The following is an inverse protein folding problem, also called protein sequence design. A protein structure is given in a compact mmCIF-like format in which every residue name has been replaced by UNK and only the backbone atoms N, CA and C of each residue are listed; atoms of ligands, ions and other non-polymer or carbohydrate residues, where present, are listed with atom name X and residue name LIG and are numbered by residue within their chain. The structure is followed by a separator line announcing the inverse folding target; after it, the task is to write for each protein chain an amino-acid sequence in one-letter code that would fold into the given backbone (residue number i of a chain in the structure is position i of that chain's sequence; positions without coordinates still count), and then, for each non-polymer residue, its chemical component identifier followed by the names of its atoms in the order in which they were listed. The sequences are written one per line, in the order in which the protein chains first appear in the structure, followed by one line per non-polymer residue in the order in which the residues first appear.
data_IF_193210198529
#
_entry.id   IF_193210198529
#
_cell.length_a   1.000
_cell.length_b   1.000
_cell.length_c   1.000
_cell.angle_alpha   90.00
_cell.angle_beta   90.00
_cell.angle_gamma   90.00
#
_symmetry.space_group_name_H-M   'P 1'
#
loop_
_entity.id
_entity.type
_entity.pdbx_description
1 polymer ?
#
# COMPACT_ATOMS: atom_id res chain seq x y z
N UNK A 1 -11.92 9.98 4.05
CA UNK A 1 -12.90 8.81 2.39
C UNK A 1 -11.79 8.98 1.09
N UNK A 2 -10.92 8.87 0.26
CA UNK A 2 -10.44 8.41 -0.71
C UNK A 2 -11.47 8.21 -1.73
N UNK A 3 -11.65 8.56 -2.68
CA UNK A 3 -12.37 7.94 -4.17
C UNK A 3 -11.71 7.58 -5.38
N UNK A 4 -11.53 6.55 -5.64
CA UNK A 4 -10.89 5.52 -6.44
C UNK A 4 -11.68 5.79 -7.23
N UNK A 5 -10.84 6.50 -8.69
CA UNK A 5 -11.39 6.09 -10.15
C UNK A 5 -11.74 5.27 -11.18
N UNK A 6 -12.82 4.81 -11.61
CA UNK A 6 -13.16 3.93 -12.02
C UNK A 6 -12.33 3.72 -13.39
N UNK A 7 -12.31 2.18 -14.63
CA UNK A 7 -12.66 1.13 -13.59
C UNK A 7 -10.91 1.03 -12.40
N UNK A 8 -12.01 0.44 -11.65
CA UNK A 8 -11.14 0.39 -10.48
C UNK A 8 -10.88 -1.37 -10.20
N UNK A 9 -9.79 -1.41 -9.42
CA UNK A 9 -9.51 -2.83 -8.42
C UNK A 9 -8.90 -2.85 -7.14
N UNK A 10 -9.23 -4.05 -6.34
CA UNK A 10 -9.22 -3.74 -5.06
C UNK A 10 -8.69 -5.39 -4.65
N UNK A 11 -7.60 -5.23 -4.66
CA UNK A 11 -6.69 -6.40 -4.09
C UNK A 11 -6.20 -6.17 -2.42
N UNK A 12 -7.79 -7.30 -2.16
CA UNK A 12 -7.73 -7.31 -0.62
C UNK A 12 -6.66 -8.90 -0.27
N UNK A 13 -5.62 -8.49 0.09
CA UNK A 13 -4.52 -10.13 1.23
C UNK A 13 -5.96 -10.68 2.27
N UNK A 14 -6.20 -11.66 2.23
CA UNK A 14 -6.69 -12.56 3.21
C UNK A 14 -6.56 -11.91 4.89
N UNK A 15 -5.24 -11.41 4.71
CA UNK A 15 -5.06 -11.03 6.36
C UNK A 15 -4.65 -9.83 6.40
N UNK A 16 -5.40 -8.86 5.20
CA UNK A 16 -5.63 -7.55 5.60
C UNK A 16 -6.76 -7.21 6.36
N UNK A 17 -6.16 -5.83 7.53
CA UNK A 17 -7.22 -6.03 8.73
C UNK A 17 -8.89 -4.68 8.26
N UNK A 18 -8.21 -4.54 6.94
CA UNK A 18 -9.33 -3.20 6.16
C UNK A 18 -9.68 -4.18 4.74
N UNK A 19 -11.25 -4.25 4.49
CA UNK A 19 -10.81 -4.65 2.77
C UNK A 19 -11.89 -3.27 2.33
N UNK A 20 -11.61 -3.50 0.94
CA UNK A 20 -11.91 -2.46 0.15
C UNK A 20 -12.92 -2.98 -0.82
N UNK A 21 -13.85 -2.22 -1.23
CA UNK A 21 -14.91 -3.13 -2.32
C UNK A 21 -14.66 -2.20 -3.46
N UNK A 22 -14.48 -3.07 -4.85
CA UNK A 22 -13.69 -2.20 -5.94
C UNK A 22 -14.77 -3.06 -7.49
N UNK A 23 -15.04 -1.89 -8.39
CA UNK A 23 -15.56 -2.20 -9.49
C UNK A 23 -15.04 -3.88 -9.71
N UNK A 24 -13.73 -4.19 -9.88
CA UNK A 24 -12.98 -5.52 -9.54
C UNK A 24 -12.69 -5.80 -8.54
N UNK A 25 -13.31 -6.72 -7.43
CA UNK A 25 -12.70 -7.09 -6.33
C UNK A 25 -12.35 -8.75 -6.11
N UNK A 26 -10.71 -8.73 -5.62
CA UNK A 26 -10.70 -9.74 -5.14
C UNK A 26 -9.96 -10.37 -4.01
N UNK A 27 -9.65 -11.27 -3.04
CA UNK A 27 -9.78 -11.82 -2.21
C UNK A 27 -8.13 -12.29 -2.16
N UNK A 28 -6.83 -12.52 -1.95
CA UNK A 28 -5.90 -12.73 -2.23
C UNK A 28 -5.78 -13.75 -1.07
N UNK A 29 -5.23 -15.07 -1.68
CA UNK A 29 -4.92 -15.74 -0.72
C UNK A 29 -3.36 -15.47 -0.19
N UNK A 30 -3.77 -16.19 0.79
CA UNK A 30 -1.89 -16.24 1.36
C UNK A 30 -0.88 -16.86 0.73
N UNK A 31 -1.65 -17.74 -0.21
CA UNK A 31 -1.11 -18.79 -0.92
C UNK A 31 -0.27 -18.47 -2.42
N UNK A 32 -1.19 -17.55 -3.16
CA UNK A 32 -1.45 -17.12 -4.38
C UNK A 32 0.24 -16.53 -4.88
N UNK A 33 0.63 -17.24 -5.45
CA UNK A 33 1.96 -16.59 -6.31
C UNK A 33 1.72 -15.14 -7.06
N UNK A 34 3.08 -15.10 -6.54
CA UNK A 34 3.57 -13.08 -7.19
C UNK A 34 3.03 -13.34 -8.44
N UNK A 35 3.41 -14.01 -9.74
CA UNK A 35 3.26 -14.35 -10.69
C UNK A 35 1.47 -14.35 -11.14
N UNK A 36 1.38 -15.07 -10.55
CA UNK A 36 -0.55 -15.29 -10.71
C UNK A 36 -1.39 -13.69 -10.39
N UNK A 37 -1.00 -13.41 -8.62
CA UNK A 37 -1.36 -12.19 -8.72
C UNK A 37 -1.35 -11.06 -10.08
N UNK A 38 -0.28 -10.97 -10.50
CA UNK A 38 0.33 -9.76 -11.54
C UNK A 38 -0.14 -9.97 -12.87
N UNK A 39 -0.47 -11.55 -13.49
CA UNK A 39 -0.84 -12.29 -14.90
C UNK A 39 -2.60 -12.12 -14.23
N UNK A 40 -3.03 -12.00 -12.83
CA UNK A 40 -4.58 -11.78 -13.11
C UNK A 40 -4.91 -10.71 -13.18
N UNK A 41 -4.19 -9.72 -12.39
CA UNK A 41 -4.57 -8.39 -12.11
C UNK A 41 -4.24 -7.26 -13.90
N UNK A 42 -3.30 -7.71 -14.79
CA UNK A 42 -3.46 -8.11 -16.13
C UNK A 42 -4.27 -8.08 -16.71
N UNK A 43 -4.91 -9.12 -16.59
CA UNK A 43 -6.13 -10.02 -17.12
C UNK A 43 -7.30 -9.56 -16.85
N UNK A 44 -7.53 -8.88 -15.51
CA UNK A 44 -9.04 -7.96 -15.46
C UNK A 44 -8.62 -6.24 -16.25
N UNK A 45 -7.56 -5.52 -15.81
CA UNK A 45 -7.31 -4.68 -16.49
C UNK A 45 -7.29 -4.66 -18.21
N UNK A 46 -6.40 -5.37 -19.04
CA UNK A 46 -7.40 -6.00 -20.05
C UNK A 46 -8.92 -5.47 -20.48
N UNK A 47 -8.95 -6.61 -19.54
CA UNK A 47 -10.82 -6.38 -19.99
C UNK A 47 -11.36 -5.46 -18.94
N UNK A 48 -11.10 -4.02 -18.92
CA UNK A 48 -11.91 -3.38 -17.98
C UNK A 48 -12.03 -2.27 -19.11
N UNK A 49 -13.56 -1.38 -19.12
CA UNK A 49 -13.69 -0.29 -20.55
C UNK A 49 -12.19 1.09 -20.39
N UNK A 50 -11.91 0.66 -21.83
CA UNK A 50 -10.94 1.36 -22.03
C UNK A 50 -9.57 0.17 -22.02
N UNK A 51 -9.34 -0.73 -21.58
CA UNK A 51 -8.58 -1.79 -21.92
C UNK A 51 -7.67 -1.57 -20.76
N UNK A 52 -7.89 -0.99 -19.71
CA UNK A 52 -7.16 -0.65 -18.49
C UNK A 52 -7.59 -0.09 -17.08
N UNK A 53 -7.01 -0.76 -16.10
CA UNK A 53 -7.30 0.26 -14.83
C UNK A 53 -7.28 1.67 -14.76
N UNK A 54 -8.18 2.60 -14.13
CA UNK A 54 -7.52 3.62 -13.98
C UNK A 54 -7.00 3.61 -12.67
N UNK A 55 -7.70 2.90 -11.51
CA UNK A 55 -6.46 2.27 -10.44
C UNK A 55 -6.82 1.71 -10.07
N UNK A 56 -5.92 1.01 -9.23
CA UNK A 56 -5.92 -0.37 -8.36
C UNK A 56 -5.26 0.41 -6.83
N UNK A 57 -6.19 -1.18 -5.90
CA UNK A 57 -5.78 -0.05 -4.56
C UNK A 57 -5.68 -1.78 -4.36
N UNK A 58 -4.17 -1.86 -3.25
CA UNK A 58 -3.60 -3.22 -2.82
C UNK A 58 -3.39 -2.70 -0.83
N UNK A 59 -4.50 -3.76 -0.46
CA UNK A 59 -5.16 -3.59 0.70
C UNK A 59 -4.18 -5.03 1.36
N UNK A 60 -3.52 -4.64 2.41
CA UNK A 60 -2.84 -6.12 2.77
C UNK A 60 -1.68 -5.57 3.94
N UNK A 61 -1.12 -6.40 4.92
CA UNK A 61 -0.13 -6.11 6.03
C UNK A 61 1.27 -5.36 5.29
N UNK A 62 2.35 -4.55 5.75
CA UNK A 62 3.39 -4.52 5.23
C UNK A 62 4.63 -4.49 6.52
N UNK A 63 5.93 -4.31 5.52
CA UNK A 63 6.65 -3.79 6.30
C UNK A 63 7.32 -2.46 5.43
N UNK A 64 8.58 -2.31 6.18
CA UNK A 64 9.68 -1.18 5.52
C UNK A 64 10.27 -2.39 4.29
N UNK A 65 9.86 -1.70 2.81
CA UNK A 65 10.13 -2.40 1.37
C UNK A 65 9.74 -3.57 0.87
N UNK A 66 8.12 -3.87 2.34
CA UNK A 66 7.65 -5.41 1.69
C UNK A 66 6.13 -5.02 1.71
N UNK A 67 4.99 -5.76 0.55
CA UNK A 67 3.87 -6.03 1.13
C UNK A 67 3.59 -7.17 1.01
N UNK A 68 2.74 -7.41 2.40
CA UNK A 68 2.13 -8.66 2.60
C UNK A 68 1.30 -9.39 1.85
N UNK A 69 1.29 -9.26 0.52
CA UNK A 69 0.15 -9.63 -0.38
C UNK A 69 0.49 -10.93 -1.21
N UNK A 70 -0.68 -12.23 -0.51
CA UNK A 70 0.03 -13.16 -1.18
C UNK A 70 1.37 -13.83 -0.56
N UNK A 71 2.12 -14.69 -1.43
CA UNK A 71 3.75 -14.75 -1.26
C UNK A 71 4.71 -14.00 -0.43
N UNK A 72 3.57 -12.18 -0.78
CA UNK A 72 4.67 -11.07 -0.76
C UNK A 72 5.62 -10.16 -1.34
N UNK A 73 5.61 -9.33 -1.66
CA UNK A 73 6.80 -8.85 -2.52
C UNK A 73 7.47 -7.96 -1.99
N UNK A 74 8.83 -8.37 -2.20
CA UNK A 74 10.30 -7.25 -1.70
C UNK A 74 10.56 -6.50 -2.82
N UNK A 75 12.09 -5.92 -2.28
CA UNK A 75 12.63 -5.27 -3.30
C UNK A 75 13.02 -6.17 -4.57
N UNK A 76 13.53 -7.15 -4.27
CA UNK A 76 13.66 -8.30 -5.59
C UNK A 76 12.67 -8.49 -6.54
N UNK A 77 11.39 -8.20 -6.34
CA UNK A 77 10.07 -8.81 -6.69
C UNK A 77 9.81 -7.00 -7.65
N UNK A 78 10.42 -6.00 -7.49
CA UNK A 78 10.12 -5.50 -8.04
C UNK A 78 9.72 -5.07 -9.61
N UNK A 79 10.34 -5.53 -10.49
CA UNK A 79 10.56 -5.85 -11.46
C UNK A 79 9.11 -6.65 -12.21
N UNK A 80 8.75 -7.45 -11.22
CA UNK A 80 7.29 -8.08 -11.84
C UNK A 80 6.32 -7.72 -12.14
N UNK A 81 6.08 -6.34 -11.63
CA UNK A 81 5.35 -5.75 -11.95
C UNK A 81 5.42 -4.75 -13.37
N UNK A 82 6.51 -4.99 -14.25
CA UNK A 82 6.54 -4.50 -15.61
C UNK A 82 5.21 -5.16 -15.87
N UNK A 83 4.44 -5.89 -15.27
CA UNK A 83 3.14 -7.45 -16.34
C UNK A 83 1.87 -6.22 -16.38
N UNK A 84 1.96 -5.01 -15.43
CA UNK A 84 0.95 -3.83 -15.57
C UNK A 84 1.25 -2.73 -16.13
N UNK A 85 2.33 -2.60 -17.13
CA UNK A 85 2.84 -1.12 -18.03
C UNK A 85 1.34 -1.04 -18.77
N UNK A 86 0.96 0.09 -18.57
CA UNK A 86 0.21 0.24 -20.75
C UNK A 86 -1.14 -0.18 -19.31
N UNK A 87 -1.53 -0.67 -18.57
CA UNK A 87 -2.61 -1.14 -17.93
C UNK A 87 -2.73 -0.85 -17.06
N UNK A 88 -2.52 0.03 -15.53
CA UNK A 88 -2.59 0.41 -14.56
C UNK A 88 -1.96 2.17 -14.56
N UNK A 89 -3.03 3.28 -14.24
CA UNK A 89 -2.38 4.23 -14.15
C UNK A 89 -1.55 4.87 -12.83
N UNK A 90 -2.62 4.45 -11.60
CA UNK A 90 -2.04 4.50 -10.47
C UNK A 90 -2.30 3.52 -9.46
N UNK A 91 -1.68 3.20 -8.38
CA UNK A 91 -1.95 2.35 -7.54
C UNK A 91 -1.33 2.75 -6.24
N UNK A 92 -2.72 2.67 -5.42
CA UNK A 92 -2.72 3.07 -3.93
C UNK A 92 -2.62 1.89 -3.08
N UNK A 93 -1.47 2.12 -2.30
CA UNK A 93 -0.97 0.86 -1.31
C UNK A 93 -1.62 1.06 0.14
N UNK A 94 -2.58 0.38 0.56
CA UNK A 94 -2.95 0.66 1.90
C UNK A 94 -2.20 -0.96 2.64
N UNK A 95 -0.98 -0.31 3.36
CA UNK A 95 -0.35 -1.02 3.95
C UNK A 95 0.85 -0.52 5.09
N UNK A 96 0.63 -0.98 5.92
CA UNK A 96 1.89 -0.58 7.29
C UNK A 96 3.43 -0.60 6.60
N UNK A 97 3.83 0.89 6.73
CA UNK A 97 5.38 1.35 6.86
C UNK A 97 5.38 0.92 5.37
N UNK A 98 5.29 0.50 4.58
CA UNK A 98 5.94 0.14 2.85
C UNK A 98 6.68 0.65 2.94
N UNK A 99 6.32 2.35 2.60
CA UNK A 99 6.70 3.59 1.55
C UNK A 99 8.49 4.20 3.15
N UNK A 100 8.31 3.59 4.19
CA UNK A 100 9.12 4.09 5.54
C UNK A 100 10.61 3.53 5.16
N UNK A 101 11.62 4.81 4.76
CA UNK A 101 12.99 4.26 5.26
C UNK A 101 13.26 4.29 6.73
N UNK A 102 13.86 3.15 6.96
CA UNK A 102 14.45 2.49 8.31
C UNK A 102 16.19 3.08 8.26
N UNK A 103 16.44 3.92 9.23
CA UNK A 103 18.19 4.15 9.99
C UNK A 103 17.60 5.29 10.55
N UNK A 104 19.06 5.55 11.38
CA UNK A 104 19.00 6.43 12.31
C UNK A 104 18.12 7.92 12.66
N UNK A 105 18.55 8.69 11.21
CA UNK A 105 17.91 9.85 10.74
C UNK A 105 16.44 9.64 11.16
N UNK A 106 15.79 8.64 10.60
CA UNK A 106 14.25 8.36 10.86
C UNK A 106 13.41 7.70 12.37
N UNK A 107 14.58 7.31 12.99
CA UNK A 107 14.14 6.64 14.24
C UNK A 107 13.23 7.16 15.25
N UNK A 108 13.61 8.77 14.94
CA UNK A 108 13.22 9.88 15.81
C UNK A 108 11.48 10.50 15.22
N UNK A 109 11.12 9.62 14.23
CA UNK A 109 9.54 9.88 13.20
C UNK A 109 8.92 9.33 13.36
N UNK A 110 7.37 9.18 13.62
CA UNK A 110 6.41 9.00 13.52
C UNK A 110 6.63 7.14 14.44
N UNK A 111 6.17 6.33 13.74
CA UNK A 111 6.68 5.06 14.58
C UNK A 111 8.01 4.11 14.25
N UNK A 112 8.88 5.10 14.61
CA UNK A 112 10.77 4.93 14.08
C UNK A 112 10.76 4.18 15.40
N UNK A 113 10.73 4.88 17.00
CA UNK A 113 11.13 3.71 17.99
C UNK A 113 10.38 2.58 17.74
N UNK A 114 9.04 2.04 17.74
CA UNK A 114 8.88 0.97 17.44
C UNK A 114 9.38 0.09 16.11
N UNK A 115 9.90 1.00 15.45
CA UNK A 115 10.42 -0.20 14.27
C UNK A 115 11.94 -0.05 15.19
N UNK A 116 12.63 0.83 15.73
CA UNK A 116 13.68 0.61 16.03
C UNK A 116 13.72 -0.69 17.12
N UNK A 117 12.95 -0.73 18.11
CA UNK A 117 12.73 -1.96 18.90
C UNK A 117 12.18 -3.32 18.16
N UNK A 118 11.92 -3.56 17.31
CA UNK A 118 11.63 -4.73 16.70
C UNK A 118 12.67 -4.85 15.57
N UNK A 119 13.81 -4.40 15.61
CA UNK A 119 14.88 -4.51 15.05
C UNK A 119 14.48 -4.37 13.18
N UNK A 120 13.76 -4.26 12.56
CA UNK A 120 13.17 -3.94 11.12
C UNK A 120 14.33 -3.17 10.65
N UNK A 121 14.38 -3.56 9.21
CA UNK A 121 15.06 -2.68 8.41
C UNK A 121 14.67 -2.42 7.22
N UNK A 122 14.87 -1.74 6.16
CA UNK A 122 14.39 -1.74 4.47
C UNK A 122 13.96 -0.16 4.53
N UNK A 123 14.45 0.20 3.47
CA UNK A 123 14.20 1.47 2.36
C UNK A 123 12.98 1.60 1.42
N UNK A 124 11.85 1.65 1.76
CA UNK A 124 10.75 2.04 1.15
C UNK A 124 10.36 2.85 -0.32
N UNK A 125 11.51 4.35 -0.13
CA UNK A 125 11.46 4.94 -1.36
C UNK A 125 12.35 4.28 -2.36
N UNK A 126 13.51 3.33 -2.31
CA UNK A 126 13.58 2.42 -3.46
C UNK A 126 13.13 1.45 -3.69
N UNK A 127 12.51 0.76 -3.03
CA UNK A 127 10.75 -0.31 -3.34
C UNK A 127 10.08 0.19 -4.22
N UNK A 128 9.77 1.55 -3.48
CA UNK A 128 8.38 1.97 -4.39
C UNK A 128 8.55 2.78 -5.56
N UNK A 129 9.94 3.41 -5.46
CA UNK A 129 10.17 4.27 -6.48
C UNK A 129 10.34 3.32 -7.87
N UNK A 130 10.93 1.52 -7.90
CA UNK A 130 11.07 0.70 -8.31
C UNK A 130 10.02 -0.18 -9.10
N UNK A 131 8.89 -0.24 -8.07
CA UNK A 131 7.51 -0.27 -8.40
C UNK A 131 7.03 0.28 -9.45
N UNK A 132 7.09 1.80 -8.88
CA UNK A 132 6.44 2.94 -9.85
C UNK A 132 7.00 2.71 -11.45
N UNK A 133 8.45 2.64 -11.36
CA UNK A 133 9.17 2.75 -12.64
C UNK A 133 8.58 1.14 -13.74
N UNK A 134 8.74 -0.07 -12.57
CA UNK A 134 8.31 -1.20 -13.46
C UNK A 134 6.57 -1.31 -14.04
N UNK A 135 6.06 -0.41 -13.23
CA UNK A 135 4.34 -0.89 -13.85
C UNK A 135 4.18 0.47 -14.98
N UNK A 136 5.26 1.38 -14.53
CA UNK A 136 4.77 3.22 -15.32
C UNK A 136 3.48 3.41 -14.87
N UNK A 137 3.38 3.62 -13.87
CA UNK A 137 1.72 4.32 -12.95
C UNK A 137 2.31 5.07 -11.53
N UNK A 138 1.64 5.73 -11.21
CA UNK A 138 1.73 6.44 -10.02
C UNK A 138 1.69 5.66 -9.15
N UNK A 139 2.69 5.61 -8.26
CA UNK A 139 2.82 4.49 -6.57
C UNK A 139 1.93 5.72 -5.60
N UNK A 140 1.44 5.57 -5.04
CA UNK A 140 0.98 6.20 -3.52
C UNK A 140 0.77 5.29 -2.32
N UNK A 141 1.56 5.74 -1.08
CA UNK A 141 1.98 4.84 -0.04
C UNK A 141 1.94 5.38 1.19
N UNK A 142 1.40 4.83 2.16
CA UNK A 142 1.93 5.41 3.88
C UNK A 142 3.59 4.89 4.09
N UNK A 143 3.85 6.05 4.89
CA UNK A 143 5.04 5.60 5.48
C UNK A 143 5.28 4.82 7.32
N UNK A 144 4.19 5.37 7.72
CA UNK A 144 4.01 4.74 9.10
C UNK A 144 2.59 3.21 9.18
N UNK A 145 2.35 3.36 10.38
CA UNK A 145 1.32 1.93 10.64
C UNK A 145 0.14 2.51 10.16
N UNK A 146 -0.62 1.28 9.73
CA UNK A 146 -2.04 1.80 9.30
C UNK A 146 -3.05 1.23 9.47
N UNK A 147 -3.60 1.64 10.73
CA UNK A 147 -5.21 1.76 11.50
C UNK A 147 -6.43 2.23 10.74
N UNK A 148 -7.30 1.45 11.27
CA UNK A 148 -8.73 2.71 10.65
C UNK A 148 -9.39 1.63 12.13
N UNK A 149 -10.48 3.16 12.66
CA UNK A 149 -11.32 2.25 13.58
C UNK A 149 -12.51 2.34 13.36
N UNK A 150 -12.98 2.53 11.99
CA UNK A 150 -14.07 2.50 11.26
C UNK A 150 -14.68 1.23 10.45
N UNK A 151 -13.49 1.04 9.69
CA UNK A 151 -13.72 -0.10 8.70
C UNK A 151 -12.60 -1.07 8.96
N UNK A 152 -13.18 -2.60 8.75
CA UNK A 152 -12.65 -3.97 8.81
C UNK A 152 -12.66 -4.92 7.74
N UNK A 153 -12.58 -6.09 8.09
CA UNK A 153 -12.93 -7.03 6.84
C UNK A 153 -14.20 -7.39 6.64
N UNK A 154 -14.68 -6.97 7.69
CA UNK A 154 -16.87 -7.67 8.24
C UNK A 154 -17.23 -6.32 7.60
N UNK A 155 -16.84 -4.98 8.28
CA UNK A 155 -17.17 -3.56 7.74
C UNK A 155 -16.50 -3.23 6.85
N UNK A 156 -16.72 -3.72 5.58
CA UNK A 156 -15.37 -3.08 4.24
C UNK A 156 -15.65 -1.53 4.03
N UNK A 157 -14.60 -0.75 3.60
CA UNK A 157 -14.72 1.06 3.19
C UNK A 157 -16.24 0.74 2.34
N UNK A 158 -17.02 1.59 1.97
CA UNK A 158 -17.66 1.76 1.10
C UNK A 158 -17.04 1.51 -0.45
N UNK A 159 -18.59 1.30 -0.90
CA UNK A 159 -17.56 1.06 -2.91
C UNK A 159 -17.07 1.81 -3.55
N UNK A 160 -15.91 1.55 -4.52
CA UNK A 160 -15.19 2.67 -4.89
C UNK A 160 -14.54 4.02 -3.95
N UNK A 161 -14.18 3.45 -2.58
CA UNK A 161 -13.83 4.26 -1.74
C UNK A 161 -12.11 3.30 -1.34
N UNK A 162 -11.43 4.09 -0.31
CA UNK A 162 -10.24 3.77 0.37
C UNK A 162 -10.65 4.55 1.63
N UNK A 163 -10.20 4.12 3.09
CA UNK A 163 -9.87 5.19 3.75
C UNK A 163 -8.74 6.13 3.59
N UNK A 164 -8.50 6.43 5.22
CA UNK A 164 -7.71 7.40 5.05
C UNK A 164 -6.44 6.83 5.20
N UNK A 165 -5.25 7.52 5.43
CA UNK A 165 -3.88 7.19 5.31
C UNK A 165 -3.27 7.58 7.12
N UNK A 166 -2.68 7.01 7.55
CA UNK A 166 -2.27 7.16 8.85
C UNK A 166 -1.07 8.11 8.39
N UNK A 167 -0.41 9.22 8.93
CA UNK A 167 1.05 9.48 9.12
C UNK A 167 1.12 10.34 7.59
N UNK A 168 2.75 10.20 7.15
CA UNK A 168 3.42 11.12 6.13
C UNK A 168 2.72 9.60 4.71
N UNK A 169 1.82 10.47 3.69
CA UNK A 169 1.89 9.39 2.75
C UNK A 169 2.58 10.40 1.63
N UNK A 170 3.01 9.56 0.79
CA UNK A 170 4.06 9.97 -0.78
C UNK A 170 3.57 9.71 -1.74
N UNK A 171 3.71 10.28 -2.60
CA UNK A 171 3.11 9.81 -3.98
C UNK A 171 4.38 10.03 -5.45
N UNK A 172 4.88 8.36 -5.38
CA UNK A 172 5.80 8.90 -6.55
C UNK A 172 5.17 8.37 -8.22
N UNK A 173 6.22 9.75 -8.87
CA UNK A 173 6.08 9.68 -10.39
C UNK A 173 6.10 8.29 -11.33
N UNK A 174 5.30 7.67 -12.40
CA UNK A 174 5.65 6.38 -12.99
C UNK A 174 6.65 6.43 -13.52
N UNK A 175 7.89 7.52 -13.50
CA UNK A 175 9.53 7.35 -13.86
C UNK A 175 9.94 6.70 -12.98
N UNK A 176 9.64 6.30 -11.71
CA UNK A 176 10.61 5.96 -10.62
C UNK A 176 11.29 7.23 -10.38
N UNK A 177 11.26 8.05 -10.58
CA UNK A 177 11.14 9.48 -9.89
C UNK A 177 11.29 9.78 -8.43
N UNK A 178 12.25 10.82 -8.10
CA UNK A 178 11.34 10.40 -6.06
C UNK A 178 10.35 10.99 -6.07
N UNK A 179 9.54 10.92 -4.38
CA UNK A 179 7.99 11.21 -4.31
C UNK A 179 7.93 13.08 -4.89
N UNK A 180 6.48 13.25 -5.70
CA UNK A 180 6.84 14.63 -6.00
C UNK A 180 5.37 15.08 -5.68
N UNK A 181 4.44 14.60 -4.87
CA UNK A 181 3.35 14.86 -4.18
C UNK A 181 3.33 14.15 -2.35
N UNK A 182 3.42 14.92 -1.47
CA UNK A 182 3.43 14.02 -0.16
C UNK A 182 2.20 14.80 0.77
N UNK A 183 1.51 14.14 1.72
CA UNK A 183 0.55 15.04 2.86
C UNK A 183 0.97 14.34 4.06
N UNK A 184 0.79 14.98 4.68
CA UNK A 184 0.56 14.10 6.16
C UNK A 184 -0.69 13.94 6.92
N UNK A 185 -1.56 12.80 7.23
CA UNK A 185 -2.50 13.04 7.93
C UNK A 185 -1.90 12.79 9.47
N UNK A 186 -3.24 12.95 10.53
CA UNK A 186 -2.94 12.25 11.50
C UNK A 186 -2.34 10.91 11.98
N UNK A 187 -1.11 10.83 12.66
CA UNK A 187 -0.91 9.66 13.30
C UNK A 187 -1.51 8.97 14.53
N UNK A 188 -1.69 7.73 14.77
CA UNK A 188 -2.05 7.77 16.00
C UNK A 188 -1.21 7.05 16.56
N UNK A 189 -0.40 6.45 16.24
CA UNK A 189 1.14 6.22 17.09
C UNK A 189 2.08 6.79 17.09
N UNK A 190 1.63 7.51 18.92
CA UNK A 190 2.28 8.42 18.93
C UNK A 190 3.23 6.88 19.95
N UNK A 191 4.40 6.26 19.05
CA UNK A 191 5.34 5.16 19.77
C UNK A 191 6.02 6.08 20.86
N UNK A 192 5.56 5.25 22.03
CA UNK A 192 6.66 5.15 23.13
C UNK A 192 7.39 4.07 23.53
N UNK A 193 8.51 4.34 23.54
CA UNK A 193 9.57 2.95 22.85
C UNK A 193 9.87 2.17 24.13
N UNK A 194 8.51 2.50 25.36
CA UNK A 194 8.82 1.32 26.23
C UNK A 194 7.80 0.58 26.38
N UNK A 195 6.44 1.34 26.14
CA UNK A 195 4.99 0.84 26.17
C UNK A 195 4.37 0.19 24.77
N UNK A 196 5.31 0.58 23.61
CA UNK A 196 4.51 -0.46 22.47
C UNK A 196 2.80 -0.36 21.86
N UNK A 197 2.41 0.55 22.84
CA UNK A 197 0.65 0.77 22.71
C UNK A 197 0.33 2.15 21.66
N UNK A 198 -0.50 1.52 20.90
CA UNK A 198 -1.01 2.58 19.92
C UNK A 198 -1.91 3.50 20.51
N UNK A 199 -2.26 4.84 20.77
CA UNK A 199 -3.05 5.82 21.37
C UNK A 199 -4.06 5.77 21.04
N UNK A 200 -5.10 6.09 20.00
CA UNK A 200 -6.31 5.59 19.43
C UNK A 200 -6.46 5.39 17.92
N UNK A 201 -6.98 4.38 17.03
CA UNK A 201 -6.89 4.43 15.88
C UNK A 201 -8.02 6.13 15.51
N UNK A 202 -7.51 6.27 14.02
CA UNK A 202 -8.19 7.42 13.50
C UNK A 202 -9.73 7.31 13.77
N UNK A 203 -10.01 8.17 14.08
CA UNK A 203 -11.62 8.86 14.42
C UNK A 203 -12.45 8.69 13.03
N UNK A 204 -11.99 8.50 12.05
CA UNK A 204 -12.62 8.50 10.44
C UNK A 204 -14.50 8.67 10.41
#
# INVERSE_FOLDING_TARGET
MITIKSPHMGLNDARAPVRVRMWNTWEVSATDTKRHIIDWTATVARGAPGGKLSEIVISCHGAPAYLQLGEGFGAADADLFRGWRGLVDKIWIRACLVGRIVGPETAGQGDGAFITALGMTGNGDTFIRAVAAAAQAYVVVGTELQSSGKYTRDAPCPFGQLDQYEGLVLSYPSDGGPANWTHRYPSVYNANPTTLTATHPNSE
#
